data_IF_207832034382
#
_entry.id   IF_207832034382
#
_cell.length_a   1.000
_cell.length_b   1.000
_cell.length_c   1.000
_cell.angle_alpha   90.00
_cell.angle_beta   90.00
_cell.angle_gamma   90.00
#
_symmetry.space_group_name_H-M   'P 1'
#
loop_
_entity.id
_entity.type
_entity.pdbx_description
1 polymer ?
2 non-polymer ?
#
# COMPACT_ATOMS: atom_id res chain seq x y z
N UNK A 1 3.41 16.14 -5.12
CA UNK A 1 3.70 14.92 -4.31
C UNK A 1 4.97 15.14 -3.50
N UNK A 2 4.92 15.97 -2.49
CA UNK A 2 6.12 16.22 -1.67
C UNK A 2 6.59 14.92 -1.03
N UNK A 3 5.68 14.10 -0.59
CA UNK A 3 6.07 12.81 0.05
C UNK A 3 6.68 11.88 -1.01
N UNK A 4 7.72 11.18 -0.67
CA UNK A 4 8.36 10.27 -1.67
C UNK A 4 7.34 9.21 -2.09
N UNK A 5 6.51 8.77 -1.19
CA UNK A 5 5.50 7.73 -1.54
C UNK A 5 4.09 8.28 -1.29
N UNK A 6 3.21 8.08 -2.23
CA UNK A 6 1.80 8.57 -2.07
C UNK A 6 0.85 7.40 -2.37
N UNK A 7 -0.37 7.48 -1.92
CA UNK A 7 -1.30 6.36 -2.20
C UNK A 7 -2.02 6.60 -3.53
N UNK A 8 -1.89 5.69 -4.45
CA UNK A 8 -2.55 5.88 -5.77
C UNK A 8 -4.07 5.95 -5.59
N UNK A 9 -4.59 5.16 -4.71
CA UNK A 9 -6.07 5.18 -4.49
C UNK A 9 -6.50 6.56 -4.00
N UNK A 10 -5.69 7.19 -3.20
CA UNK A 10 -6.05 8.54 -2.67
C UNK A 10 -4.88 9.52 -2.93
N UNK A 11 -3.73 9.22 -2.38
CA UNK A 11 -2.55 10.12 -2.58
C UNK A 11 -2.68 11.33 -1.65
N UNK A 12 -3.22 11.13 -0.49
CA UNK A 12 -3.38 12.27 0.47
C UNK A 12 -2.01 12.79 0.90
N UNK A 13 -1.11 11.90 1.22
CA UNK A 13 0.25 12.33 1.66
C UNK A 13 0.33 12.17 3.17
N UNK A 14 -0.67 12.63 3.88
CA UNK A 14 -0.66 12.49 5.36
C UNK A 14 -0.79 11.02 5.73
N UNK A 15 -1.59 10.31 5.00
CA UNK A 15 -1.78 8.86 5.26
C UNK A 15 -0.48 8.11 4.97
N UNK A 16 0.50 8.81 4.45
CA UNK A 16 1.79 8.15 4.13
C UNK A 16 2.29 7.36 5.32
N UNK A 17 1.91 7.75 6.52
CA UNK A 17 2.37 7.01 7.72
C UNK A 17 1.94 5.54 7.63
N UNK A 18 0.77 5.26 7.12
CA UNK A 18 0.30 3.85 7.03
C UNK A 18 0.29 3.37 5.57
N UNK A 19 0.88 4.12 4.67
CA UNK A 19 0.89 3.67 3.24
C UNK A 19 1.73 2.41 3.12
N UNK A 20 1.17 1.37 2.55
CA UNK A 20 1.93 0.10 2.42
C UNK A 20 2.45 -0.05 0.99
N UNK A 21 3.71 -0.34 0.83
CA UNK A 21 4.29 -0.51 -0.53
C UNK A 21 4.20 -1.98 -0.92
N UNK A 22 3.87 -2.27 -2.15
CA UNK A 22 3.76 -3.69 -2.59
C UNK A 22 5.10 -4.16 -3.16
N UNK A 23 5.73 -5.09 -2.51
CA UNK A 23 7.03 -5.60 -3.02
C UNK A 23 6.81 -6.40 -4.31
N UNK A 24 5.75 -7.16 -4.36
CA UNK A 24 5.48 -7.97 -5.59
C UNK A 24 5.38 -7.06 -6.81
N UNK A 25 4.77 -5.92 -6.67
CA UNK A 25 4.63 -5.00 -7.82
C UNK A 25 4.68 -3.56 -7.32
N UNK A 26 5.01 -2.63 -8.16
CA UNK A 26 5.07 -1.20 -7.72
C UNK A 26 3.65 -0.69 -7.49
N UNK A 27 3.13 -0.90 -6.31
CA UNK A 27 1.75 -0.41 -6.01
C UNK A 27 1.69 0.02 -4.54
N UNK A 28 1.21 1.21 -4.27
CA UNK A 28 1.12 1.67 -2.86
C UNK A 28 -0.33 1.98 -2.50
N UNK A 29 -0.75 1.59 -1.33
CA UNK A 29 -2.15 1.86 -0.89
C UNK A 29 -2.20 1.90 0.64
N UNK A 30 -3.20 2.53 1.19
CA UNK A 30 -3.30 2.62 2.67
C UNK A 30 -3.83 1.29 3.22
N UNK A 31 -3.49 0.98 4.44
CA UNK A 31 -3.97 -0.28 5.04
C UNK A 31 -5.48 -0.23 5.27
N UNK A 32 -6.05 0.95 5.27
CA UNK A 32 -7.52 1.07 5.51
C UNK A 32 -8.25 1.51 4.24
N UNK A 33 -7.58 1.63 3.13
CA UNK A 33 -8.26 2.07 1.87
C UNK A 33 -8.05 1.05 0.76
N UNK A 34 -7.93 -0.21 1.11
CA UNK A 34 -7.74 -1.25 0.05
C UNK A 34 -7.76 -2.64 0.67
N UNK A 35 -7.08 -2.82 1.77
CA UNK A 35 -7.04 -4.15 2.42
C UNK A 35 -7.79 -4.11 3.76
N UNK A 36 -8.35 -5.21 4.18
CA UNK A 36 -9.10 -5.27 5.47
C UNK A 36 -8.35 -4.56 6.61
N UNK A 37 -7.08 -4.86 6.81
CA UNK A 37 -6.28 -4.19 7.87
C UNK A 37 -6.67 -2.72 8.06
N UNK A 38 -6.30 -2.12 9.15
CA UNK A 38 -6.67 -0.70 9.38
C UNK A 38 -5.49 0.08 9.95
N UNK A 39 -5.71 0.79 11.03
CA UNK A 39 -4.61 1.60 11.63
C UNK A 39 -3.38 0.72 11.87
N UNK A 40 -3.58 -0.51 12.24
CA UNK A 40 -2.42 -1.41 12.48
C UNK A 40 -1.93 -2.01 11.16
N UNK A 41 -0.71 -1.75 10.78
CA UNK A 41 -0.18 -2.31 9.51
C UNK A 41 0.00 -3.82 9.66
N UNK A 42 -0.40 -4.61 8.68
CA UNK A 42 -0.27 -6.09 8.74
C UNK A 42 1.19 -6.55 8.66
N UNK A 43 1.50 -7.70 9.18
CA UNK A 43 2.90 -8.20 9.12
C UNK A 43 3.21 -8.73 7.73
N UNK A 44 4.46 -8.71 7.37
CA UNK A 44 4.86 -9.21 6.02
C UNK A 44 4.53 -8.14 4.99
N UNK A 45 5.00 -8.31 3.78
CA UNK A 45 4.71 -7.32 2.72
C UNK A 45 3.40 -7.71 2.03
N UNK A 46 2.38 -6.90 2.16
CA UNK A 46 1.08 -7.23 1.50
C UNK A 46 1.21 -6.95 0.01
N UNK A 47 0.69 -7.81 -0.81
CA UNK A 47 0.77 -7.62 -2.28
C UNK A 47 -0.62 -7.66 -2.89
N UNK A 48 -0.89 -6.78 -3.81
CA UNK A 48 -2.22 -6.73 -4.44
C UNK A 48 -2.49 -8.07 -5.16
N UNK A 49 -3.72 -8.44 -5.32
CA UNK A 49 -4.12 -9.74 -5.95
C UNK A 49 -3.44 -10.01 -7.30
N UNK A 50 -3.25 -9.00 -8.12
CA UNK A 50 -2.60 -9.24 -9.44
C UNK A 50 -1.20 -9.81 -9.25
N UNK A 51 -0.50 -9.34 -8.26
CA UNK A 51 0.88 -9.84 -8.00
C UNK A 51 0.82 -11.28 -7.50
N UNK A 52 -0.17 -11.59 -6.70
CA UNK A 52 -0.30 -12.97 -6.17
C UNK A 52 -0.42 -13.96 -7.34
N UNK A 53 -1.13 -13.57 -8.37
CA UNK A 53 -1.29 -14.49 -9.54
C UNK A 53 0.08 -14.77 -10.17
N UNK A 54 0.96 -13.80 -10.16
CA UNK A 54 2.31 -14.02 -10.76
C UNK A 54 3.01 -15.17 -10.03
N UNK A 55 2.79 -15.28 -8.75
CA UNK A 55 3.45 -16.38 -7.98
C UNK A 55 2.58 -17.63 -8.02
X LIG B 1 -5.32 5.32 0.05
X LIG C 1 1.12 -5.46 -6.00
#
# INVERSE_FOLDING_TARGET
>A
AVDLYVCLLCGSGNDEDRLLLCDGCDDSYHTFCLIPPLHDVPKGDWRCPKCLAQE
>B hetero
1 ZN ZN
>C hetero
1 ZN ZN
#
